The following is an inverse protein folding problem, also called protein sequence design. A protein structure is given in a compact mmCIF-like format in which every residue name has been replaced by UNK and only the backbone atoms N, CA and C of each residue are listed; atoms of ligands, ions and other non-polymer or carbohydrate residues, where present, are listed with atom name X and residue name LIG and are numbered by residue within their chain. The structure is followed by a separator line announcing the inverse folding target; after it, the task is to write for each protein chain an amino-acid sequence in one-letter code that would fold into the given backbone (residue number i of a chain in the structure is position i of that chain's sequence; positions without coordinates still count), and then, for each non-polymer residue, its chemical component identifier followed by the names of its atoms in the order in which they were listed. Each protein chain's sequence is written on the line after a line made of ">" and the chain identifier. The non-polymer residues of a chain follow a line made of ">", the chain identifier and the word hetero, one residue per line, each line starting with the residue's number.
data_IF_724758592657
#
_entry.id   IF_724758592657
#
_cell.length_a   1.000
_cell.length_b   1.000
_cell.length_c   1.000
_cell.angle_alpha   90.00
_cell.angle_beta   90.00
_cell.angle_gamma   90.00
#
_symmetry.space_group_name_H-M   'P 1'
#
loop_
_entity.id
_entity.type
_entity.pdbx_description
1 polymer ?
#
# COMPACT_ATOMS: atom_id res chain seq x y z
N UNK A 1 21.58 -30.83 -16.96
CA UNK A 1 20.39 -29.82 -16.74
C UNK A 1 21.13 -28.63 -15.60
N UNK A 2 21.72 -27.44 -16.13
CA UNK A 2 22.29 -26.45 -15.30
C UNK A 2 20.88 -26.15 -14.18
N UNK A 3 20.74 -26.50 -13.23
CA UNK A 3 20.20 -26.13 -12.36
C UNK A 3 20.09 -24.64 -11.42
N UNK A 4 19.04 -23.65 -11.98
CA UNK A 4 19.04 -22.48 -12.15
C UNK A 4 18.57 -22.25 -10.44
N UNK A 5 19.60 -22.06 -9.73
CA UNK A 5 19.39 -21.81 -8.18
C UNK A 5 18.92 -20.35 -7.76
N UNK A 6 17.53 -19.95 -7.45
CA UNK A 6 16.93 -18.83 -7.25
C UNK A 6 17.19 -19.02 -5.40
N UNK A 7 17.39 -17.48 -5.38
CA UNK A 7 17.26 -17.20 -4.02
C UNK A 7 15.79 -16.66 -3.62
N UNK A 8 15.60 -16.80 -2.40
CA UNK A 8 14.26 -16.40 -1.52
C UNK A 8 15.26 -15.76 -0.72
N UNK A 9 13.91 -14.82 0.04
CA UNK A 9 14.68 -13.82 1.49
C UNK A 9 13.43 -14.08 2.21
N UNK A 10 13.48 -14.24 3.23
CA UNK A 10 12.13 -14.52 4.28
C UNK A 10 11.96 -13.40 4.65
N UNK A 11 10.56 -12.99 5.00
CA UNK A 11 9.73 -11.85 5.14
C UNK A 11 9.04 -11.73 6.57
N UNK A 12 9.35 -11.29 7.60
CA UNK A 12 9.04 -11.54 9.18
C UNK A 12 7.43 -9.88 8.37
N UNK A 13 8.43 -8.87 8.22
CA UNK A 13 7.63 -7.74 8.42
C UNK A 13 7.89 -6.93 7.19
N UNK A 14 7.17 -6.07 6.90
CA UNK A 14 7.47 -5.23 5.27
C UNK A 14 8.85 -4.68 5.08
N UNK A 15 9.50 -4.93 4.45
CA UNK A 15 10.55 -4.35 3.55
C UNK A 15 10.58 -4.12 2.16
N UNK A 16 11.01 -2.94 1.72
CA UNK A 16 11.08 -2.60 0.50
C UNK A 16 12.02 -3.34 -0.07
N UNK A 17 11.87 -4.03 -1.77
CA UNK A 17 12.64 -4.61 -2.31
C UNK A 17 13.67 -4.70 -2.77
N UNK A 18 14.17 -3.65 -2.50
CA UNK A 18 15.26 -2.94 -3.21
C UNK A 18 16.63 -2.96 -1.39
N UNK A 19 15.77 -2.91 -0.02
CA UNK A 19 16.20 -3.80 0.96
C UNK A 19 16.61 -4.92 1.36
N UNK A 20 15.91 -5.39 1.01
CA UNK A 20 15.50 -7.20 0.79
C UNK A 20 17.18 -7.17 -0.10
N UNK A 21 16.96 -6.95 -1.00
CA UNK A 21 18.29 -7.52 -1.96
C UNK A 21 19.70 -6.65 -1.23
N UNK A 22 19.50 -6.22 -0.24
CA UNK A 22 21.45 -5.74 0.54
C UNK A 22 21.68 -6.77 1.61
N UNK A 23 20.53 -7.44 1.92
CA UNK A 23 20.67 -8.56 3.12
C UNK A 23 20.96 -10.21 2.27
N UNK A 24 21.78 -10.84 2.91
CA UNK A 24 22.03 -12.37 2.30
C UNK A 24 20.38 -12.84 2.22
N UNK A 25 20.82 -14.11 1.78
CA UNK A 25 18.80 -14.98 1.17
C UNK A 25 19.04 -15.75 2.19
N UNK A 26 17.79 -16.21 2.52
CA UNK A 26 17.75 -17.02 3.64
C UNK A 26 17.45 -18.47 3.39
N UNK A 27 16.77 -18.50 2.04
CA UNK A 27 16.97 -20.17 1.41
C UNK A 27 17.40 -19.97 -0.55
N UNK A 28 17.74 -21.08 -0.63
CA UNK A 28 18.33 -21.44 -2.04
C UNK A 28 17.21 -22.59 -2.50
N UNK A 29 16.24 -22.47 -3.95
CA UNK A 29 15.55 -23.12 -4.03
C UNK A 29 16.18 -23.61 -5.70
N UNK A 30 15.39 -24.55 -5.96
CA UNK A 30 15.42 -25.16 -7.49
C UNK A 30 14.06 -25.21 -7.67
N UNK A 31 13.35 -24.43 -8.93
CA UNK A 31 12.56 -24.37 -9.15
C UNK A 31 11.78 -25.77 -9.90
N UNK A 32 10.48 -26.45 -9.14
CA UNK A 32 10.37 -27.31 -10.22
C UNK A 32 9.10 -26.84 -10.94
N UNK A 33 8.17 -26.70 -10.79
CA UNK A 33 6.81 -26.34 -11.37
C UNK A 33 6.30 -25.12 -11.15
N UNK A 34 5.82 -23.96 -11.53
CA UNK A 34 5.33 -22.92 -10.80
C UNK A 34 4.17 -22.97 -11.92
N UNK A 35 2.80 -22.63 -11.20
CA UNK A 35 1.72 -22.32 -11.33
C UNK A 35 1.40 -20.75 -11.08
N UNK A 36 0.29 -20.41 -11.71
CA UNK A 36 -0.11 -18.59 -11.69
C UNK A 36 -0.27 -18.85 -10.48
N UNK A 37 -0.93 -19.25 -9.12
CA UNK A 37 -1.29 -19.30 -7.89
C UNK A 37 -0.30 -20.02 -7.02
N UNK A 38 0.83 -20.62 -7.33
CA UNK A 38 1.50 -21.65 -6.59
C UNK A 38 2.88 -22.27 -7.43
N UNK A 39 4.27 -22.32 -6.19
CA UNK A 39 5.33 -22.80 -6.54
C UNK A 39 5.57 -23.93 -5.72
N UNK A 40 5.91 -24.92 -6.27
CA UNK A 40 6.95 -25.69 -5.97
C UNK A 40 8.56 -25.88 -6.65
N UNK A 41 9.18 -26.09 -5.37
CA UNK A 41 10.21 -25.79 -5.55
C UNK A 41 11.17 -26.76 -4.27
N UNK A 42 12.41 -27.19 -5.22
CA UNK A 42 13.12 -28.14 -3.81
C UNK A 42 13.97 -27.06 -3.45
N UNK A 43 14.57 -27.13 -1.88
CA UNK A 43 15.14 -26.46 -1.01
C UNK A 43 17.00 -27.32 -1.51
N UNK A 44 17.81 -26.59 -1.67
CA UNK A 44 19.02 -26.48 -2.02
C UNK A 44 19.84 -26.67 -0.49
N UNK A 45 19.23 -26.21 0.28
CA UNK A 45 20.40 -26.07 1.54
C UNK A 45 20.02 -27.29 2.82
N UNK A 46 21.10 -27.45 3.42
CA UNK A 46 21.53 -28.46 4.50
C UNK A 46 20.20 -28.81 5.45
N UNK A 47 19.42 -30.13 5.65
CA UNK A 47 18.47 -29.78 6.22
C UNK A 47 18.64 -29.38 8.05
N UNK A 48 19.68 -29.55 8.48
CA UNK A 48 19.75 -28.91 9.57
C UNK A 48 20.23 -27.39 9.52
N UNK A 49 20.75 -27.01 8.56
CA UNK A 49 20.38 -25.15 8.53
C UNK A 49 18.73 -25.11 8.36
N UNK A 50 18.59 -25.29 7.88
CA UNK A 50 16.57 -25.34 8.24
C UNK A 50 16.12 -25.15 8.75
N UNK A 51 16.43 -26.75 9.55
CA UNK A 51 15.77 -27.13 11.11
C UNK A 51 16.30 -25.55 11.78
N UNK A 52 17.38 -25.39 11.55
CA UNK A 52 18.15 -23.83 12.96
C UNK A 52 17.24 -22.81 12.62
N UNK A 53 16.86 -22.31 11.50
CA UNK A 53 16.24 -21.44 10.58
C UNK A 53 14.96 -20.92 11.57
N UNK A 54 15.05 -19.30 11.96
CA UNK A 54 14.15 -18.56 12.45
C UNK A 54 12.46 -18.74 11.70
N UNK A 55 12.67 -18.66 10.25
CA UNK A 55 11.35 -18.70 9.87
C UNK A 55 10.99 -20.10 10.01
N UNK A 56 11.78 -21.31 10.28
CA UNK A 56 11.22 -22.59 9.76
C UNK A 56 10.51 -22.88 11.66
N UNK A 57 11.38 -22.46 12.57
CA UNK A 57 10.94 -22.53 14.05
C UNK A 57 9.60 -21.83 13.96
N UNK A 58 9.23 -20.63 13.23
CA UNK A 58 8.22 -19.89 13.17
C UNK A 58 7.18 -20.65 12.43
N UNK A 59 7.48 -21.64 11.01
CA UNK A 59 6.02 -22.33 10.59
C UNK A 59 6.20 -23.27 11.91
N UNK A 60 6.69 -23.85 12.55
CA UNK A 60 6.43 -24.86 13.45
C UNK A 60 5.23 -24.78 14.41
N UNK A 61 5.75 -23.06 14.92
CA UNK A 61 4.56 -22.49 16.11
C UNK A 61 3.25 -21.87 15.01
N UNK A 62 3.58 -22.40 14.10
CA UNK A 62 2.12 -22.00 13.03
C UNK A 62 1.91 -20.99 12.69
N UNK A 63 2.83 -20.22 12.58
CA UNK A 63 2.83 -18.53 11.68
C UNK A 63 2.64 -18.76 10.11
N UNK A 64 2.61 -17.97 9.55
CA UNK A 64 2.28 -17.56 8.18
C UNK A 64 3.74 -17.17 8.09
N UNK A 65 4.55 -17.91 7.06
CA UNK A 65 5.55 -17.82 6.75
C UNK A 65 5.57 -16.98 5.05
N UNK A 66 6.17 -15.67 5.27
CA UNK A 66 6.18 -15.25 3.50
C UNK A 66 8.14 -15.02 3.24
N UNK A 67 8.31 -15.39 1.75
CA UNK A 67 9.37 -15.59 1.17
C UNK A 67 9.29 -14.26 -0.11
N UNK A 68 9.98 -13.60 -0.36
CA UNK A 68 10.08 -12.94 -1.91
C UNK A 68 11.18 -14.09 -2.32
N UNK A 69 10.82 -14.61 -3.67
CA UNK A 69 11.34 -15.56 -3.95
C UNK A 69 12.17 -14.75 -5.98
N UNK A 70 13.14 -14.70 -5.91
CA UNK A 70 13.93 -14.22 -6.94
C UNK A 70 13.31 -13.99 -7.75
N UNK A 71 12.89 -13.15 -8.78
CA UNK A 71 12.07 -13.09 -10.10
C UNK A 71 10.59 -13.83 -10.62
N UNK A 72 10.21 -14.02 -9.35
CA UNK A 72 8.97 -15.30 -8.93
C UNK A 72 8.00 -14.05 -8.35
N UNK A 73 8.60 -13.38 -7.37
CA UNK A 73 7.32 -12.67 -6.03
C UNK A 73 7.40 -13.34 -5.09
N UNK A 74 6.38 -12.64 -3.98
CA UNK A 74 6.03 -12.92 -2.92
C UNK A 74 5.34 -14.19 -2.47
N UNK A 75 5.36 -15.63 -1.61
CA UNK A 75 4.53 -16.38 -1.62
C UNK A 75 4.27 -16.69 -0.34
N UNK A 76 3.51 -17.56 0.07
CA UNK A 76 3.63 -18.31 1.71
C UNK A 76 3.80 -19.24 1.86
N UNK A 77 4.43 -20.09 2.72
CA UNK A 77 5.03 -21.40 2.70
C UNK A 77 3.72 -21.95 3.38
N UNK A 78 2.77 -23.15 2.03
CA UNK A 78 1.82 -23.93 2.16
C UNK A 78 2.51 -24.79 3.19
N UNK A 79 3.18 -25.77 3.10
CA UNK A 79 3.78 -26.63 3.37
C UNK A 79 5.27 -27.09 2.95
N UNK A 80 5.94 -27.70 3.66
CA UNK A 80 7.49 -28.19 3.54
C UNK A 80 7.55 -29.75 3.61
N UNK A 81 7.97 -30.17 3.81
CA UNK A 81 8.72 -31.91 3.65
C UNK A 81 10.37 -32.00 3.66
N UNK A 82 10.93 -31.99 4.75
CA UNK A 82 12.63 -32.36 4.91
C UNK A 82 12.91 -33.15 4.47
N UNK A 83 12.37 -34.65 4.34
CA UNK A 83 12.76 -35.86 3.62
C UNK A 83 13.26 -35.70 2.22
N UNK A 84 11.90 -35.16 1.72
CA UNK A 84 12.03 -34.91 0.39
C UNK A 84 12.81 -33.76 -0.32
N UNK A 85 13.44 -32.52 0.60
CA UNK A 85 13.73 -31.56 0.07
C UNK A 85 12.93 -31.03 -0.58
N UNK A 86 11.40 -31.09 0.13
CA UNK A 86 10.25 -30.21 -1.21
C UNK A 86 9.76 -28.70 -0.42
N UNK A 87 9.48 -27.87 -0.95
CA UNK A 87 8.64 -27.00 -0.25
C UNK A 87 7.49 -26.20 -1.05
N UNK A 88 6.21 -26.01 -0.94
CA UNK A 88 5.01 -25.59 -1.36
C UNK A 88 4.73 -24.28 -0.98
N UNK A 89 4.84 -24.04 -2.23
CA UNK A 89 4.29 -22.43 -1.65
C UNK A 89 3.01 -21.97 -2.46
N UNK A 90 2.14 -20.87 -1.48
CA UNK A 90 0.88 -20.30 -2.12
C UNK A 90 1.59 -18.81 -2.51
N UNK A 91 1.17 -18.25 -3.51
CA UNK A 91 1.61 -17.01 -4.32
C UNK A 91 0.98 -15.73 -3.58
N UNK A 92 1.63 -15.04 -2.49
CA UNK A 92 0.98 -13.86 -1.88
C UNK A 92 0.97 -12.70 -2.80
N UNK A 93 -0.07 -11.52 -2.16
CA UNK A 93 0.49 -9.98 -3.08
C UNK A 93 1.70 -9.10 -2.58
N UNK A 94 2.51 -9.23 -3.20
CA UNK A 94 3.92 -8.44 -2.85
C UNK A 94 3.79 -7.16 -2.14
N UNK A 95 3.51 -7.12 -1.03
CA UNK A 95 3.78 -5.86 0.02
C UNK A 95 5.45 -5.57 -0.11
N UNK A 96 6.31 -5.79 -0.58
CA UNK A 96 7.23 -5.54 -0.69
C UNK A 96 8.30 -5.00 -2.35
N UNK A 97 7.00 -5.10 -3.08
CA UNK A 97 6.98 -4.78 -4.52
C UNK A 97 6.67 -2.66 -4.05
N UNK A 98 6.20 -2.39 -2.76
CA UNK A 98 5.56 -1.28 -2.66
C UNK A 98 6.67 -0.40 -1.98
N UNK A 99 6.75 0.94 -2.66
CA UNK A 99 7.55 1.86 -2.21
C UNK A 99 7.38 2.84 -0.67
N UNK A 100 8.10 2.81 0.11
CA UNK A 100 7.71 3.04 1.48
C UNK A 100 7.14 5.17 1.31
N UNK A 101 5.85 5.26 0.03
CA UNK A 101 5.64 6.54 0.20
C UNK A 101 4.40 6.56 0.68
N UNK A 102 3.81 7.79 0.76
CA UNK A 102 2.45 8.03 0.82
C UNK A 102 1.96 8.95 -0.54
N UNK A 103 1.58 8.44 -1.30
CA UNK A 103 0.80 9.18 -2.53
C UNK A 103 -0.31 10.25 -2.00
N UNK A 104 -0.20 11.86 -2.60
CA UNK A 104 -1.26 12.61 -2.14
C UNK A 104 -2.04 12.79 -3.73
N UNK A 105 -3.33 12.66 -3.54
CA UNK A 105 -4.00 13.35 -4.92
C UNK A 105 -4.53 14.65 -4.68
N UNK A 106 -3.90 16.05 -4.54
CA UNK A 106 -4.84 16.94 -4.27
C UNK A 106 -5.56 17.53 -5.12
N UNK A 107 -6.23 18.39 -5.36
CA UNK A 107 -6.74 19.47 -6.45
C UNK A 107 -6.22 20.80 -6.42
N UNK A 108 -6.58 21.38 -7.31
CA UNK A 108 -6.13 22.40 -8.15
C UNK A 108 -6.82 23.98 -7.85
N UNK A 109 -8.12 23.03 -7.67
CA UNK A 109 -8.97 24.30 -7.49
C UNK A 109 -9.34 24.94 -5.90
N UNK A 110 -8.82 25.00 -4.74
CA UNK A 110 -8.63 25.46 -3.97
C UNK A 110 -7.27 25.44 -3.51
N UNK A 111 -6.24 25.88 -3.96
CA UNK A 111 -4.30 25.60 -3.46
C UNK A 111 -4.67 25.43 -2.29
N UNK A 112 -5.33 26.55 -1.43
CA UNK A 112 -5.00 26.95 0.18
C UNK A 112 -5.45 25.45 0.92
N UNK A 113 -6.19 24.72 0.60
CA UNK A 113 -6.96 23.78 1.38
C UNK A 113 -5.88 22.39 0.78
N UNK A 114 -5.61 22.31 -0.38
CA UNK A 114 -4.48 20.90 -0.73
C UNK A 114 -3.03 21.75 -0.20
N UNK A 115 -2.97 22.91 0.36
CA UNK A 115 -1.71 23.17 1.07
C UNK A 115 -1.47 22.69 2.82
N UNK A 116 -2.51 23.00 3.17
CA UNK A 116 -2.87 22.62 4.63
C UNK A 116 -2.85 21.08 4.71
N UNK A 117 -3.32 20.71 3.92
CA UNK A 117 -3.72 19.02 3.51
C UNK A 117 -2.24 18.41 3.56
N UNK A 118 -1.28 19.25 3.03
CA UNK A 118 -0.21 18.76 2.81
C UNK A 118 1.02 18.80 3.91
N UNK A 119 0.84 20.16 4.73
CA UNK A 119 1.56 20.62 6.13
C UNK A 119 0.74 19.75 6.72
N UNK A 120 0.10 19.05 7.35
CA UNK A 120 -0.41 18.05 7.81
C UNK A 120 -0.16 16.24 7.76
N UNK A 121 -0.13 16.10 6.39
CA UNK A 121 0.17 15.05 5.78
C UNK A 121 1.63 15.14 6.41
N UNK A 122 2.79 15.96 5.93
CA UNK A 122 4.19 16.20 6.19
C UNK A 122 4.57 16.17 7.71
N UNK A 123 3.78 16.58 8.19
CA UNK A 123 3.80 16.55 10.15
C UNK A 123 3.75 15.57 10.51
N UNK A 124 2.88 14.81 9.83
CA UNK A 124 2.24 13.22 10.27
C UNK A 124 3.15 12.58 10.06
N UNK A 125 4.11 12.33 8.85
CA UNK A 125 5.12 11.34 8.39
C UNK A 125 6.25 11.81 9.22
N UNK A 126 6.86 12.69 9.63
CA UNK A 126 7.44 13.36 10.56
C UNK A 126 7.65 12.78 11.89
N UNK A 127 6.15 12.86 12.31
CA UNK A 127 6.32 12.44 13.35
C UNK A 127 6.14 10.74 13.47
N UNK A 128 5.46 10.03 12.33
CA UNK A 128 5.71 8.53 12.20
C UNK A 128 7.08 7.77 12.07
N UNK A 129 8.12 8.40 11.34
CA UNK A 129 9.55 8.73 10.83
C UNK A 129 10.34 8.61 12.36
N UNK A 130 9.69 9.10 13.32
CA UNK A 130 10.52 9.00 14.85
C UNK A 130 10.82 7.72 15.21
N UNK A 131 9.66 7.30 15.42
CA UNK A 131 9.59 5.60 15.72
C UNK A 131 9.80 4.51 14.66
N UNK A 132 8.86 4.49 13.46
CA UNK A 132 9.29 3.83 12.84
C UNK A 132 10.43 3.35 11.85
N UNK A 133 10.60 2.14 11.30
CA UNK A 133 11.89 1.25 10.85
C UNK A 133 12.38 1.81 9.85
N UNK A 134 11.16 2.06 8.58
CA UNK A 134 11.57 2.53 7.64
C UNK A 134 11.10 4.07 7.58
N UNK A 135 11.72 4.75 6.67
CA UNK A 135 11.33 5.94 6.28
C UNK A 135 10.05 6.37 5.50
N UNK A 136 9.08 7.02 6.10
CA UNK A 136 8.32 7.51 4.67
C UNK A 136 8.34 8.90 4.49
N UNK A 137 7.82 8.61 2.59
CA UNK A 137 8.31 10.15 2.25
C UNK A 137 7.02 10.26 1.55
N UNK A 138 6.53 11.57 1.29
CA UNK A 138 5.60 11.84 0.56
C UNK A 138 5.88 12.18 -1.00
N UNK A 139 4.75 11.70 -1.43
CA UNK A 139 5.03 11.93 -3.02
C UNK A 139 3.61 12.32 -3.89
N UNK A 140 3.17 13.06 -4.55
CA UNK A 140 2.37 14.10 -4.73
C UNK A 140 1.91 14.32 -6.07
N UNK A 141 0.84 14.09 -6.59
CA UNK A 141 0.41 14.10 -8.31
C UNK A 141 0.42 15.74 -8.70
N UNK A 142 1.99 15.23 -9.57
CA UNK A 142 2.43 16.30 -10.79
C UNK A 142 1.14 16.28 -12.05
N UNK A 143 0.69 17.33 -12.05
CA UNK A 143 -0.38 17.54 -13.15
C UNK A 143 0.24 18.77 -13.92
N UNK A 144 0.27 18.66 -15.00
CA UNK A 144 0.22 19.51 -16.18
C UNK A 144 -1.08 20.12 -16.35
N UNK A 145 -0.71 21.80 -16.01
CA UNK A 145 -1.96 22.78 -16.57
C UNK A 145 -2.71 22.72 -18.14
N UNK A 146 -1.62 22.49 -18.79
CA UNK A 146 -2.66 22.46 -20.17
C UNK A 146 -2.28 21.23 -21.07
N UNK A 147 -2.04 19.87 -20.37
CA UNK A 147 -2.35 18.64 -20.83
C UNK A 147 -3.10 17.64 -20.36
N UNK A 148 -3.75 17.38 -21.44
CA UNK A 148 -4.81 15.90 -20.95
C UNK A 148 -3.62 15.41 -20.06
N UNK A 149 -4.63 14.70 -18.53
CA UNK A 149 -4.22 13.11 -17.86
C UNK A 149 -3.15 12.37 -18.84
N UNK A 150 -2.51 11.64 -19.13
CA UNK A 150 -1.85 11.00 -18.98
C UNK A 150 -1.63 9.48 -18.78
N UNK A 151 -2.75 8.62 -18.89
CA UNK A 151 -3.77 7.40 -18.11
C UNK A 151 -1.69 6.63 -18.14
N UNK A 152 -1.00 6.43 -19.02
CA UNK A 152 0.34 5.95 -18.73
C UNK A 152 1.57 6.70 -18.80
N UNK A 153 1.66 7.31 -17.01
CA UNK A 153 2.26 8.21 -16.80
C UNK A 153 3.34 7.45 -15.66
N UNK A 154 4.39 7.87 -15.26
CA UNK A 154 5.16 7.54 -13.79
C UNK A 154 3.93 7.98 -13.00
N UNK A 155 3.45 8.90 -12.88
CA UNK A 155 2.31 9.49 -12.09
C UNK A 155 1.61 8.23 -11.56
N UNK A 156 0.91 7.61 -12.42
CA UNK A 156 0.22 6.39 -11.72
C UNK A 156 1.18 4.88 -11.40
N UNK A 157 2.40 4.98 -11.89
CA UNK A 157 3.42 3.95 -11.54
C UNK A 157 3.47 4.13 -10.24
N UNK A 158 3.90 5.40 -9.64
CA UNK A 158 3.77 5.62 -8.64
C UNK A 158 3.21 5.80 -7.58
N UNK A 159 1.55 5.74 -7.71
CA UNK A 159 0.89 5.90 -7.26
C UNK A 159 0.45 4.52 -7.03
N UNK A 160 0.41 3.34 -7.73
CA UNK A 160 0.71 1.89 -7.65
C UNK A 160 1.29 1.19 -6.42
N UNK A 161 2.34 2.24 -6.79
CA UNK A 161 3.33 1.33 -5.96
C UNK A 161 3.20 1.82 -4.60
N UNK A 162 2.92 3.48 -4.18
CA UNK A 162 2.88 3.76 -2.66
C UNK A 162 2.44 2.82 -1.79
N UNK A 163 2.66 3.09 -1.01
CA UNK A 163 2.01 2.21 0.79
C UNK A 163 0.51 2.48 0.64
N UNK A 164 0.53 4.02 0.86
CA UNK A 164 -0.76 4.91 0.79
C UNK A 164 -1.23 5.55 0.07
N UNK A 165 -2.18 5.93 -0.69
CA UNK A 165 -3.06 6.75 -1.60
C UNK A 165 -3.99 7.25 -0.71
N UNK A 166 -3.39 8.06 -0.57
CA UNK A 166 -4.44 9.64 0.01
C UNK A 166 -4.48 10.52 -0.69
N UNK A 167 -6.29 11.02 -0.93
CA UNK A 167 -6.67 11.84 -2.30
C UNK A 167 -7.77 12.80 -1.22
N UNK A 168 -7.99 14.47 -1.59
CA UNK A 168 -8.48 15.18 -1.08
C UNK A 168 -9.92 15.12 -2.25
N UNK A 169 -10.72 14.95 -1.63
CA UNK A 169 -12.07 14.71 -2.20
C UNK A 169 -13.13 15.64 -1.64
N UNK A 170 -12.35 16.83 -1.28
CA UNK A 170 -13.45 18.00 -0.87
C UNK A 170 -13.68 18.41 -1.94
N UNK A 171 -15.31 19.18 -2.03
CA UNK A 171 -16.02 19.92 -3.32
C UNK A 171 -15.73 20.84 -3.60
N UNK A 172 -15.48 20.91 -4.87
CA UNK A 172 -15.11 21.81 -5.48
C UNK A 172 -16.38 23.21 -6.27
N UNK A 173 -17.55 22.12 -6.44
CA UNK A 173 -19.09 22.19 -6.67
C UNK A 173 -19.91 21.49 -5.88
N UNK A 174 -21.03 22.05 -6.02
CA UNK A 174 -22.63 21.50 -5.80
C UNK A 174 -23.41 21.56 -6.44
N UNK A 175 -24.33 20.66 -6.85
CA UNK A 175 -25.22 20.32 -7.55
C UNK A 175 -26.69 20.42 -6.24
N UNK A 176 -27.30 21.19 -6.38
CA UNK A 176 -28.17 21.53 -5.38
C UNK A 176 -29.62 20.67 -6.02
N UNK A 177 -30.44 19.79 -5.33
CA UNK A 177 -31.72 19.06 -5.69
C UNK A 177 -32.82 20.10 -5.78
N UNK A 178 -33.36 20.22 -7.30
CA UNK A 178 -34.44 20.72 -7.27
C UNK A 178 -35.78 20.18 -6.69
N UNK A 179 -36.04 19.57 -5.87
CA UNK A 179 -36.86 19.24 -5.16
C UNK A 179 -36.02 18.78 -3.03
N UNK A 180 -36.89 19.79 -2.63
CA UNK A 180 -36.42 20.33 -1.28
C UNK A 180 -36.45 19.82 -0.29
N UNK A 181 -35.59 18.30 -0.63
CA UNK A 181 -35.63 17.26 0.55
C UNK A 181 -34.07 16.34 0.30
N UNK A 182 -33.38 16.44 -0.43
CA UNK A 182 -32.41 15.79 -1.03
C UNK A 182 -30.49 16.94 -0.76
N UNK A 183 -30.11 16.29 0.00
CA UNK A 183 -29.06 17.08 0.23
C UNK A 183 -27.95 17.19 -1.30
N UNK A 184 -27.36 18.36 -0.99
CA UNK A 184 -26.88 18.58 -2.21
C UNK A 184 -25.75 18.01 -2.45
N UNK A 185 -25.12 17.57 -3.96
CA UNK A 185 -24.42 17.16 -4.34
C UNK A 185 -23.29 17.43 -4.25
N UNK A 186 -22.22 17.00 -3.91
CA UNK A 186 -20.74 17.16 -3.72
C UNK A 186 -20.24 17.03 -4.74
N UNK A 187 -19.69 18.14 -5.68
CA UNK A 187 -18.43 17.27 -6.91
C UNK A 187 -17.24 17.84 -6.49
N UNK A 188 -16.55 16.49 -6.14
CA UNK A 188 -14.95 16.65 -6.39
C UNK A 188 -14.06 16.76 -7.80
N UNK A 189 -12.66 17.19 -7.93
CA UNK A 189 -12.12 17.11 -8.86
C UNK A 189 -11.97 16.29 -9.93
N UNK A 190 -12.50 16.86 -10.85
CA UNK A 190 -12.21 15.22 -11.79
C UNK A 190 -11.04 14.78 -11.91
N UNK A 191 -9.68 15.47 -12.23
CA UNK A 191 -8.38 14.70 -11.55
C UNK A 191 -8.17 13.78 -10.57
N UNK A 192 -8.46 13.85 -9.77
CA UNK A 192 -9.01 13.53 -8.15
C UNK A 192 -9.61 12.19 -8.42
N UNK A 193 -11.01 12.51 -9.46
CA UNK A 193 -11.52 11.60 -9.03
C UNK A 193 -10.79 10.21 -10.00
N UNK A 194 -10.07 10.90 -10.94
CA UNK A 194 -9.79 9.73 -12.26
C UNK A 194 -7.88 9.19 -11.15
N UNK A 195 -7.82 9.63 -10.60
CA UNK A 195 -6.49 8.84 -9.71
C UNK A 195 -7.09 8.24 -8.43
N UNK A 196 -8.57 8.61 -7.49
CA UNK A 196 -9.05 7.80 -6.62
C UNK A 196 -9.38 6.62 -7.54
N UNK A 197 -10.41 6.30 -9.49
CA UNK A 197 -10.86 5.47 -9.74
C UNK A 197 -9.88 4.39 -10.34
N UNK A 198 -8.36 5.04 -10.44
CA UNK A 198 -7.35 4.44 -10.66
C UNK A 198 -7.29 3.86 -9.33
N UNK A 199 -6.58 3.67 -8.38
CA UNK A 199 -6.37 3.70 -7.21
C UNK A 199 -7.31 2.41 -6.30
N UNK A 200 -8.21 2.87 -6.45
CA UNK A 200 -9.24 1.97 -6.25
C UNK A 200 -9.31 0.18 -6.71
N UNK A 201 -8.75 0.55 -8.50
CA UNK A 201 -8.70 -1.15 -9.33
C UNK A 201 -7.02 -1.49 -8.91
N UNK A 202 -6.47 -0.90 -8.47
CA UNK A 202 -5.09 -1.30 -8.42
C UNK A 202 -4.17 -1.43 -7.01
N UNK A 203 -5.16 -1.01 -5.88
CA UNK A 203 -4.51 -1.19 -4.43
C UNK A 203 -5.55 -1.56 -3.75
N UNK A 204 -5.33 -2.30 -2.45
CA UNK A 204 -6.14 -2.82 -1.46
C UNK A 204 -7.17 -1.29 -0.84
N UNK A 205 -8.23 -2.08 -0.33
CA UNK A 205 -8.82 -0.70 0.70
C UNK A 205 -8.44 -0.47 1.92
N UNK A 206 -7.18 -0.97 2.57
CA UNK A 206 -6.37 -0.77 3.86
C UNK A 206 -5.68 0.71 2.84
N UNK A 207 -5.05 0.06 1.93
CA UNK A 207 -4.30 1.54 0.96
C UNK A 207 -4.77 2.40 0.77
N UNK A 208 -5.91 2.78 0.77
CA UNK A 208 -7.06 3.97 0.15
C UNK A 208 -7.18 4.65 1.62
N UNK A 209 -7.26 5.71 1.46
CA UNK A 209 -8.10 6.92 2.65
C UNK A 209 -8.41 8.47 1.67
N UNK A 210 -9.64 8.44 1.83
CA UNK A 210 -9.79 10.25 1.41
C UNK A 210 -9.98 10.93 2.02
N UNK A 211 -9.75 12.25 1.89
CA UNK A 211 -10.24 13.33 2.98
C UNK A 211 -11.07 14.09 2.43
N UNK A 212 -12.37 14.60 3.23
CA UNK A 212 -13.14 15.49 2.71
C UNK A 212 -13.27 16.48 4.11
N UNK A 213 -12.55 17.95 3.48
CA UNK A 213 -12.65 19.20 4.49
C UNK A 213 -13.99 19.99 4.15
N UNK A 214 -14.60 19.78 4.96
CA UNK A 214 -15.90 20.24 5.16
C UNK A 214 -17.24 19.94 6.22
N UNK A 215 -18.15 20.10 6.16
CA UNK A 215 -19.24 19.74 7.19
C UNK A 215 -19.68 18.23 6.55
N UNK A 216 -20.35 17.15 7.34
CA UNK A 216 -20.61 16.48 6.88
C UNK A 216 -22.11 16.46 6.70
N UNK A 217 -22.61 17.40 7.30
CA UNK A 217 -24.13 18.34 6.48
C UNK A 217 -24.18 18.60 5.51
N UNK A 218 -22.79 19.09 4.94
CA UNK A 218 -22.64 19.67 3.42
C UNK A 218 -23.35 19.31 2.15
N UNK A 219 -23.49 17.67 2.65
CA UNK A 219 -24.10 16.74 1.06
C UNK A 219 -23.77 15.20 1.39
N UNK A 220 -23.76 14.27 0.17
CA UNK A 220 -23.61 12.96 0.24
C UNK A 220 -22.27 12.63 0.05
N UNK A 221 -21.21 12.23 0.66
CA UNK A 221 -19.84 12.01 0.27
C UNK A 221 -19.36 11.40 -1.16
N UNK A 222 -18.98 12.01 -1.96
CA UNK A 222 -18.90 11.19 -3.38
C UNK A 222 -18.80 9.77 -4.13
N UNK A 223 -18.12 8.96 -3.17
CA UNK A 223 -17.57 7.73 -3.13
C UNK A 223 -18.45 6.82 -2.27
N UNK A 224 -18.72 5.82 -2.65
CA UNK A 224 -19.44 5.20 -1.92
C UNK A 224 -18.73 3.49 -1.24
N UNK A 225 -17.31 4.24 -0.17
CA UNK A 225 -16.45 3.25 0.41
C UNK A 225 -16.31 3.07 1.89
N UNK A 226 -16.23 1.89 2.68
CA UNK A 226 -16.21 1.62 3.77
C UNK A 226 -15.50 2.79 4.68
N UNK A 227 -16.12 2.97 5.86
CA UNK A 227 -15.87 4.50 6.69
C UNK A 227 -14.72 4.67 6.85
N UNK A 228 -13.81 3.49 7.37
CA UNK A 228 -12.48 3.48 7.91
C UNK A 228 -11.62 3.93 6.86
N UNK A 229 -12.11 4.04 5.68
CA UNK A 229 -11.11 4.41 4.39
C UNK A 229 -11.60 6.29 4.21
N UNK A 230 -12.32 6.70 4.79
CA UNK A 230 -13.08 8.14 4.68
C UNK A 230 -12.59 8.73 6.16
N UNK A 231 -11.74 10.03 6.10
CA UNK A 231 -11.15 10.94 7.09
C UNK A 231 -12.56 12.39 6.65
N UNK A 232 -13.28 12.81 7.14
CA UNK A 232 -14.20 13.82 6.92
C UNK A 232 -14.23 14.68 8.24
N UNK A 233 -13.84 16.17 8.16
CA UNK A 233 -13.53 16.84 8.73
C UNK A 233 -13.90 18.25 9.04
N UNK A 234 -14.43 18.79 9.93
CA UNK A 234 -15.35 20.16 9.48
C UNK A 234 -14.36 21.19 9.77
N UNK A 235 -12.77 21.16 9.53
CA UNK A 235 -11.63 22.07 9.38
C UNK A 235 -10.53 21.34 9.82
N UNK A 236 -9.47 22.41 9.46
CA UNK A 236 -8.06 22.10 9.30
C UNK A 236 -7.62 21.88 10.92
N UNK A 237 -8.33 22.28 12.01
CA UNK A 237 -7.96 21.86 12.77
C UNK A 237 -7.93 20.57 13.98
N UNK A 238 -9.39 19.94 13.21
CA UNK A 238 -9.68 18.57 13.32
C UNK A 238 -9.37 18.01 12.38
N UNK A 239 -8.68 18.40 11.05
CA UNK A 239 -7.54 17.43 10.23
C UNK A 239 -6.07 17.47 11.07
N UNK A 240 -5.34 17.74 11.48
CA UNK A 240 -4.14 17.74 12.31
C UNK A 240 -4.26 16.35 13.49
N UNK A 241 -5.56 16.96 13.75
CA UNK A 241 -5.92 16.06 14.74
C UNK A 241 -5.97 14.58 15.12
N UNK A 242 -6.58 14.33 13.78
CA UNK A 242 -7.80 13.22 13.31
C UNK A 242 -6.81 12.12 12.64
N UNK A 243 -5.73 13.36 11.56
CA UNK A 243 -5.33 12.37 10.31
C UNK A 243 -4.23 11.43 10.90
N UNK A 244 -3.28 11.75 11.96
CA UNK A 244 -2.19 10.87 12.70
C UNK A 244 -3.09 9.32 12.76
N UNK A 245 -3.93 9.49 13.46
CA UNK A 245 -4.16 8.19 13.85
C UNK A 245 -5.30 7.53 12.50
N UNK A 246 -5.83 8.09 11.91
CA UNK A 246 -6.54 7.36 10.44
C UNK A 246 -5.00 7.22 9.53
N UNK A 247 -3.93 7.32 9.65
CA UNK A 247 -2.57 7.08 8.48
C UNK A 247 -2.61 5.66 9.26
N UNK A 248 -2.50 5.93 10.65
CA UNK A 248 -1.73 5.05 11.57
C UNK A 248 -2.34 3.39 11.80
N UNK A 249 -3.66 3.24 11.53
CA UNK A 249 -4.61 2.35 11.34
C UNK A 249 -4.45 1.78 9.65
N UNK A 250 -4.19 2.75 8.45
CA UNK A 250 -4.12 2.16 7.33
C UNK A 250 -2.59 1.36 6.79
N UNK A 251 -1.40 1.69 7.89
CA UNK A 251 -0.46 1.83 7.91
C UNK A 251 0.44 0.33 8.61
N UNK A 252 -0.58 -0.22 9.63
CA UNK A 252 -0.80 -1.22 10.65
C UNK A 252 -0.04 -2.63 10.06
N UNK A 253 -0.56 -2.75 8.88
CA UNK A 253 -0.75 -4.04 8.03
C UNK A 253 1.20 -4.32 7.92
N UNK A 254 1.45 -2.61 7.97
CA UNK A 254 2.94 -3.09 7.21
C UNK A 254 3.85 -3.33 8.69
N UNK A 255 3.41 -3.30 9.51
CA UNK A 255 4.10 -3.65 10.62
C UNK A 255 5.52 -2.67 11.16
N UNK A 256 5.34 -1.48 10.87
CA UNK A 256 6.58 -0.24 10.54
C UNK A 256 7.20 0.26 12.24
N UNK A 257 6.64 -0.51 13.32
CA UNK A 257 6.74 0.43 14.59
C UNK A 257 7.15 -1.03 15.37
#
# INVERSE_FOLDING_TARGET
>A
MAIIALRAWYIPEYEPLRSLFERPHDLRLAKNSLLKSALRADFLDEVSVVRESEWFQRYLAGETIEFYVEGSGSYAIANIDLISHEVYFTKQEALSQLDPTIFFSYQTQQPHYSELIREALESTIAQINRTSRIKLTLEQSFRSTDEPIKLKSTLFSKLKRSLLFIADVSAIAQINAEINSDPPQLIPSPHVCVEVGYALQVKRSEQILLIQVGSPDQGTFPFDLPIHQRLTVINYNALIRELPAAIAIHLERFNLF
#
